data_IF_320706047445
#
_entry.id   IF_320706047445
#
_cell.length_a   1.000
_cell.length_b   1.000
_cell.length_c   1.000
_cell.angle_alpha   90.00
_cell.angle_beta   90.00
_cell.angle_gamma   90.00
#
_symmetry.space_group_name_H-M   'P 1'
#
loop_
_entity.id
_entity.type
_entity.pdbx_description
1 polymer ?
#
# COMPACT_ATOMS: atom_id res chain seq x y z
N UNK A 1 -53.51 41.01 -20.99
CA UNK A 1 -52.09 41.11 -19.71
C UNK A 1 -50.95 40.76 -20.41
N UNK A 2 -49.84 41.20 -21.19
CA UNK A 2 -48.75 41.06 -21.57
C UNK A 2 -47.65 40.29 -19.74
N UNK A 3 -48.17 39.19 -19.91
CA UNK A 3 -47.10 38.81 -18.72
C UNK A 3 -45.57 39.10 -19.11
N UNK A 4 -44.75 39.75 -18.07
CA UNK A 4 -43.52 40.46 -17.98
C UNK A 4 -42.93 39.10 -17.76
N UNK A 5 -41.99 38.67 -18.37
CA UNK A 5 -41.32 37.21 -18.58
C UNK A 5 -39.96 37.81 -17.45
N UNK A 6 -39.91 37.90 -15.97
CA UNK A 6 -38.78 38.20 -15.68
C UNK A 6 -37.56 36.78 -15.43
N UNK A 7 -36.19 37.82 -16.38
CA UNK A 7 -35.23 36.57 -15.91
C UNK A 7 -34.84 36.65 -15.08
N UNK A 8 -34.26 35.91 -14.33
CA UNK A 8 -32.87 36.21 -13.19
C UNK A 8 -31.59 36.10 -14.41
N UNK A 9 -31.05 37.22 -13.88
CA UNK A 9 -29.79 37.43 -14.42
C UNK A 9 -29.05 36.00 -14.58
N UNK A 10 -27.58 35.93 -15.29
CA UNK A 10 -27.00 35.15 -15.39
C UNK A 10 -26.73 34.61 -13.60
N UNK A 11 -27.09 32.86 -13.59
CA UNK A 11 -26.53 32.46 -12.36
C UNK A 11 -24.51 32.71 -11.86
N UNK A 12 -24.34 33.48 -11.37
CA UNK A 12 -23.08 33.54 -10.95
C UNK A 12 -22.71 31.71 -10.19
N UNK A 13 -22.52 31.31 -10.66
CA UNK A 13 -22.13 29.88 -10.82
C UNK A 13 -21.53 28.98 -11.59
N UNK A 14 -19.98 29.72 -11.39
CA UNK A 14 -18.95 28.79 -12.01
C UNK A 14 -18.62 27.26 -10.74
N UNK A 15 -19.67 26.78 -10.47
CA UNK A 15 -19.52 25.50 -10.01
C UNK A 15 -20.36 24.67 -10.05
N UNK A 16 -20.22 23.93 -11.32
CA UNK A 16 -20.22 22.64 -11.72
C UNK A 16 -20.13 22.47 -13.48
N UNK A 17 -18.55 22.22 -13.55
CA UNK A 17 -18.32 21.40 -15.30
C UNK A 17 -18.06 19.92 -14.83
N UNK A 18 -19.39 19.46 -15.51
CA UNK A 18 -18.61 18.14 -16.00
C UNK A 18 -17.61 17.84 -17.11
N UNK A 19 -16.51 16.73 -17.12
CA UNK A 19 -15.92 16.58 -18.32
C UNK A 19 -16.83 16.72 -19.62
N UNK A 20 -15.81 16.85 -20.39
CA UNK A 20 -16.66 16.73 -21.96
C UNK A 20 -16.01 15.30 -22.36
N UNK A 21 -16.20 14.51 -23.47
CA UNK A 21 -15.93 13.38 -23.69
C UNK A 21 -14.29 13.14 -24.81
N UNK A 22 -13.72 12.19 -24.65
CA UNK A 22 -12.27 12.12 -25.34
C UNK A 22 -12.64 11.96 -26.69
N UNK A 23 -11.59 12.43 -27.23
CA UNK A 23 -11.05 12.00 -28.98
C UNK A 23 -11.78 12.96 -29.56
N UNK A 24 -11.22 13.94 -30.72
CA UNK A 24 -10.71 14.12 -32.45
C UNK A 24 -9.57 13.93 -32.71
N UNK A 25 -9.02 12.84 -33.29
CA UNK A 25 -7.61 12.97 -33.67
C UNK A 25 -7.52 13.19 -34.86
N UNK A 26 -6.46 14.08 -35.53
CA UNK A 26 -6.55 14.38 -36.93
C UNK A 26 -4.60 13.87 -36.91
N UNK A 27 -4.34 12.85 -37.88
CA UNK A 27 -3.21 13.14 -38.41
C UNK A 27 -2.66 13.46 -39.72
N UNK A 28 -2.57 15.07 -39.53
CA UNK A 28 -1.75 15.48 -40.58
C UNK A 28 -0.88 16.85 -39.87
N UNK A 29 0.63 16.17 -39.95
CA UNK A 29 1.47 17.30 -39.81
C UNK A 29 1.24 18.53 -39.69
N UNK A 30 0.54 19.67 -39.09
CA UNK A 30 0.66 20.69 -38.81
C UNK A 30 -0.48 21.52 -37.87
N UNK A 31 -0.01 21.12 -36.26
CA UNK A 31 -0.55 21.71 -35.49
C UNK A 31 -0.90 22.86 -35.06
N UNK A 32 -1.77 23.63 -35.42
CA UNK A 32 -2.57 24.59 -34.63
C UNK A 32 -3.45 24.58 -34.34
N UNK A 33 -3.24 24.24 -32.87
CA UNK A 33 -4.62 23.69 -32.34
C UNK A 33 -5.57 24.72 -32.02
N UNK A 34 -6.36 24.61 -32.87
CA UNK A 34 -8.10 25.17 -32.38
C UNK A 34 -8.50 25.23 -31.33
N UNK A 35 -8.00 26.04 -30.10
CA UNK A 35 -8.96 26.37 -28.86
C UNK A 35 -9.66 25.26 -28.49
N UNK A 36 -9.50 25.48 -27.25
CA UNK A 36 -10.23 25.08 -26.58
C UNK A 36 -11.49 25.03 -25.98
N UNK A 37 -12.72 24.25 -26.46
CA UNK A 37 -14.26 24.87 -26.23
C UNK A 37 -14.48 24.85 -24.65
N UNK A 38 -15.26 25.94 -24.87
CA UNK A 38 -15.82 26.33 -23.20
C UNK A 38 -17.36 26.24 -23.23
N UNK A 39 -18.17 25.30 -22.46
CA UNK A 39 -19.14 25.15 -22.69
C UNK A 39 -20.23 26.36 -21.74
N UNK A 40 -21.27 26.97 -22.55
CA UNK A 40 -21.70 28.18 -21.86
C UNK A 40 -23.30 27.34 -21.55
N UNK A 41 -23.85 27.29 -20.25
CA UNK A 41 -25.71 26.66 -20.44
C UNK A 41 -26.42 28.29 -20.23
N UNK A 42 -27.25 28.25 -21.05
CA UNK A 42 -28.46 28.45 -21.24
C UNK A 42 -29.63 28.10 -20.40
N UNK A 43 -30.03 29.04 -19.39
CA UNK A 43 -30.88 28.95 -18.16
C UNK A 43 -32.24 29.73 -19.20
N UNK A 44 -33.42 29.53 -18.89
CA UNK A 44 -34.69 29.99 -19.11
C UNK A 44 -35.75 29.12 -18.35
N UNK A 45 -36.14 29.95 -17.41
CA UNK A 45 -37.80 29.82 -16.60
C UNK A 45 -38.66 30.47 -16.96
N UNK A 46 -39.85 29.30 -17.55
CA UNK A 46 -41.22 29.11 -17.57
C UNK A 46 -41.90 28.55 -16.29
N UNK A 47 -42.93 29.42 -16.07
CA UNK A 47 -44.26 28.90 -15.26
C UNK A 47 -45.02 27.72 -16.28
N UNK A 48 -45.13 26.99 -15.73
CA UNK A 48 -46.23 25.34 -16.77
C UNK A 48 -45.39 25.07 -18.37
N UNK A 49 -45.40 23.84 -17.81
CA UNK A 49 -45.49 22.86 -19.21
C UNK A 49 -43.70 22.33 -19.95
N UNK A 50 -43.71 20.88 -19.85
CA UNK A 50 -42.73 20.50 -20.75
C UNK A 50 -42.35 20.79 -22.04
N UNK A 51 -42.34 21.87 -22.55
CA UNK A 51 -42.00 22.50 -24.42
C UNK A 51 -40.89 22.46 -24.13
N UNK A 52 -40.06 21.95 -25.33
CA UNK A 52 -38.88 21.99 -25.74
C UNK A 52 -38.45 23.15 -26.39
N UNK A 53 -37.28 24.21 -25.39
CA UNK A 53 -36.90 25.51 -26.06
C UNK A 53 -36.27 25.95 -27.22
N UNK A 54 -36.32 26.49 -28.03
CA UNK A 54 -35.30 26.49 -28.86
C UNK A 54 -34.36 27.96 -28.74
N UNK A 55 -33.50 28.09 -28.50
CA UNK A 55 -32.12 29.33 -28.65
C UNK A 55 -31.78 29.97 -29.73
N UNK A 56 -31.86 30.98 -29.56
CA UNK A 56 -31.31 32.24 -30.91
C UNK A 56 -29.86 33.08 -30.60
N UNK A 57 -29.30 32.83 -31.56
CA UNK A 57 -28.15 34.01 -31.28
C UNK A 57 -28.56 35.26 -32.09
N UNK A 58 -28.33 36.23 -31.32
CA UNK A 58 -29.24 37.73 -31.66
C UNK A 58 -27.96 38.47 -32.41
N UNK A 59 -26.38 38.37 -31.39
CA UNK A 59 -25.29 39.50 -31.68
C UNK A 59 -24.49 38.29 -31.50
N UNK A 60 -23.48 37.74 -32.23
CA UNK A 60 -22.03 36.97 -31.92
C UNK A 60 -21.16 37.63 -30.79
N UNK A 61 -20.21 36.81 -30.44
CA UNK A 61 -19.01 37.76 -29.64
C UNK A 61 -18.40 38.64 -30.76
N UNK A 62 -17.36 38.87 -30.92
CA UNK A 62 -16.45 40.16 -31.57
C UNK A 62 -14.98 39.69 -31.16
N UNK A 63 -14.56 38.67 -30.07
CA UNK A 63 -13.25 37.94 -30.68
C UNK A 63 -13.43 36.36 -29.90
N UNK A 64 -14.23 35.99 -30.59
CA UNK A 64 -14.42 34.40 -30.78
C UNK A 64 -15.98 34.15 -31.35
N UNK A 65 -15.83 32.39 -31.69
CA UNK A 65 -16.66 32.02 -32.31
C UNK A 65 -17.82 30.83 -31.17
N UNK A 66 -19.16 30.83 -31.53
CA UNK A 66 -20.06 30.16 -30.83
C UNK A 66 -20.51 28.97 -31.40
N UNK A 67 -20.39 28.02 -31.28
CA UNK A 67 -20.73 26.50 -31.63
C UNK A 67 -21.57 25.91 -30.63
N UNK A 68 -22.50 24.73 -31.36
CA UNK A 68 -23.44 24.20 -30.62
C UNK A 68 -23.24 22.57 -31.20
N UNK A 69 -23.49 21.87 -30.05
CA UNK A 69 -22.37 20.22 -30.46
C UNK A 69 -24.36 19.58 -30.99
N UNK A 70 -24.20 18.80 -31.86
CA UNK A 70 -25.39 18.33 -32.66
C UNK A 70 -25.50 16.76 -33.89
N UNK A 71 -25.83 15.75 -33.48
CA UNK A 71 -25.27 14.35 -34.19
C UNK A 71 -23.95 14.16 -34.54
N UNK A 72 -23.16 14.23 -33.19
CA UNK A 72 -21.61 14.06 -33.12
C UNK A 72 -20.66 15.17 -33.26
N UNK A 73 -20.95 16.16 -33.72
CA UNK A 73 -20.19 17.31 -34.27
C UNK A 73 -20.66 18.41 -33.61
N UNK A 74 -19.79 19.54 -33.86
CA UNK A 74 -19.88 20.78 -33.37
C UNK A 74 -19.85 21.85 -34.36
N UNK A 75 -21.16 22.66 -34.51
CA UNK A 75 -21.76 23.32 -35.91
C UNK A 75 -21.95 25.09 -35.31
N UNK A 76 -21.11 25.85 -36.15
CA UNK A 76 -21.86 27.42 -36.16
C UNK A 76 -22.85 27.76 -35.26
N UNK A 77 -22.64 28.39 -34.72
CA UNK A 77 -24.08 29.30 -34.07
C UNK A 77 -24.41 30.20 -35.28
N UNK A 78 -25.19 30.60 -36.46
CA UNK A 78 -26.02 31.89 -36.83
C UNK A 78 -26.80 32.72 -36.62
N UNK A 79 -26.14 33.96 -36.29
CA UNK A 79 -27.29 34.99 -36.03
C UNK A 79 -28.55 34.79 -36.44
N UNK A 80 -30.03 34.84 -35.69
CA UNK A 80 -30.67 34.54 -35.85
C UNK A 80 -31.44 33.24 -36.61
N UNK A 81 -30.66 32.23 -35.74
CA UNK A 81 -31.35 30.67 -36.42
C UNK A 81 -31.62 30.02 -35.19
N UNK A 82 -32.19 29.39 -35.01
CA UNK A 82 -32.99 29.07 -33.75
C UNK A 82 -32.58 27.40 -33.69
N UNK A 83 -31.57 27.39 -32.33
CA UNK A 83 -31.20 25.96 -32.77
C UNK A 83 -31.97 25.39 -31.03
N UNK A 84 -31.80 23.62 -31.51
CA UNK A 84 -32.19 22.73 -30.16
C UNK A 84 -31.51 22.97 -29.51
N UNK A 85 -30.76 23.37 -28.84
CA UNK A 85 -29.29 22.88 -27.63
C UNK A 85 -28.91 24.15 -26.95
N UNK A 86 -29.57 24.09 -25.13
CA UNK A 86 -29.15 25.36 -24.33
C UNK A 86 -27.68 24.97 -23.86
N UNK A 87 -26.42 24.28 -24.35
CA UNK A 87 -25.71 24.69 -23.98
C UNK A 87 -24.82 24.76 -25.17
N UNK A 88 -24.05 25.93 -25.23
CA UNK A 88 -23.32 26.27 -26.64
C UNK A 88 -21.55 26.29 -26.18
N UNK A 89 -20.98 26.19 -26.89
CA UNK A 89 -19.69 26.55 -26.84
C UNK A 89 -18.78 27.75 -27.41
N UNK A 90 -17.77 28.23 -26.29
CA UNK A 90 -17.07 29.73 -26.95
C UNK A 90 -15.67 29.10 -27.08
N UNK A 91 -15.50 29.62 -28.25
CA UNK A 91 -13.69 29.16 -28.36
C UNK A 91 -13.41 30.20 -28.66
N UNK A 92 -12.24 31.19 -28.76
CA UNK A 92 -11.11 32.19 -29.02
C UNK A 92 -10.03 32.04 -29.52
N UNK A 93 -8.96 31.99 -30.27
CA UNK A 93 -7.69 31.97 -30.21
C UNK A 93 -6.92 33.82 -29.99
N UNK A 94 -7.82 34.18 -29.00
CA UNK A 94 -7.26 35.66 -28.17
C UNK A 94 -6.31 34.77 -27.10
N UNK A 95 -5.20 35.21 -27.08
CA UNK A 95 -4.06 35.23 -26.59
C UNK A 95 -4.13 36.11 -25.06
N UNK A 96 -4.40 37.39 -25.11
CA UNK A 96 -4.74 38.47 -23.98
C UNK A 96 -5.60 38.19 -23.44
N UNK A 97 -6.25 38.48 -22.04
CA UNK A 97 -7.14 38.83 -21.35
C UNK A 97 -7.84 39.98 -21.82
N UNK A 98 -9.21 39.46 -21.43
CA UNK A 98 -10.23 40.69 -21.96
C UNK A 98 -11.88 40.29 -21.50
N UNK A 99 -12.64 40.97 -21.92
CA UNK A 99 -14.35 40.97 -22.27
C UNK A 99 -14.61 40.64 -23.65
N UNK A 100 -15.32 39.49 -23.59
CA UNK A 100 -16.07 39.22 -24.93
C UNK A 100 -17.61 38.92 -24.11
N UNK A 101 -18.80 39.01 -25.58
CA UNK A 101 -20.26 39.19 -25.14
C UNK A 101 -20.44 39.01 -25.93
N UNK A 102 -21.87 37.87 -26.09
CA UNK A 102 -23.18 37.68 -27.00
C UNK A 102 -24.41 38.11 -26.39
N UNK A 103 -25.14 38.30 -27.17
CA UNK A 103 -26.99 38.13 -27.43
C UNK A 103 -27.71 37.21 -27.50
N UNK A 104 -28.61 36.92 -26.67
CA UNK A 104 -29.57 35.27 -27.12
C UNK A 104 -30.89 35.96 -26.70
N UNK A 105 -31.70 34.75 -27.02
CA UNK A 105 -32.92 34.96 -26.81
C UNK A 105 -33.27 33.24 -26.54
N UNK A 106 -34.54 33.11 -25.75
CA UNK A 106 -34.92 32.12 -26.07
C UNK A 106 -36.18 32.35 -26.65
N UNK A 107 -37.21 31.00 -27.60
CA UNK A 107 -38.27 30.67 -27.73
C UNK A 107 -38.81 29.40 -27.71
N UNK A 108 -40.03 29.13 -27.27
CA UNK A 108 -41.08 29.03 -26.95
C UNK A 108 -42.47 28.55 -27.69
N UNK A 109 -42.25 27.63 -28.81
CA UNK A 109 -43.11 28.06 -29.64
C UNK A 109 -43.61 29.07 -30.21
N UNK A 110 -44.34 30.12 -30.08
CA UNK A 110 -44.46 31.75 -30.49
C UNK A 110 -43.83 32.40 -30.15
N UNK A 111 -43.46 32.15 -28.71
CA UNK A 111 -43.75 33.49 -27.43
C UNK A 111 -41.87 33.40 -27.92
N UNK A 112 -41.46 34.51 -27.73
CA UNK A 112 -39.63 34.75 -27.45
C UNK A 112 -39.52 35.24 -26.20
N UNK A 113 -38.22 35.50 -25.75
CA UNK A 113 -38.21 36.11 -24.45
C UNK A 113 -37.23 37.56 -24.31
N UNK A 114 -36.86 38.13 -23.50
CA UNK A 114 -36.29 39.24 -24.32
C UNK A 114 -34.84 39.28 -24.37
N UNK A 115 -34.38 39.98 -24.51
CA UNK A 115 -33.13 39.67 -25.27
C UNK A 115 -31.92 39.22 -24.25
N UNK A 116 -31.39 38.86 -24.08
CA UNK A 116 -30.11 38.14 -22.52
C UNK A 116 -28.68 38.57 -23.20
N UNK A 117 -28.27 39.53 -22.43
CA UNK A 117 -26.83 39.23 -22.48
C UNK A 117 -25.79 38.17 -21.78
N UNK A 118 -24.97 37.00 -22.59
CA UNK A 118 -24.52 36.78 -22.16
C UNK A 118 -22.54 37.54 -21.74
N UNK A 119 -22.00 37.62 -20.67
CA UNK A 119 -20.45 38.65 -20.75
C UNK A 119 -19.21 37.34 -20.50
N UNK A 120 -18.05 37.34 -21.35
CA UNK A 120 -17.35 35.95 -21.05
C UNK A 120 -16.01 36.92 -20.67
N UNK A 121 -15.50 36.43 -19.47
CA UNK A 121 -14.28 36.96 -19.06
C UNK A 121 -13.04 35.89 -19.72
N UNK A 122 -12.04 36.46 -20.12
CA UNK A 122 -10.74 35.63 -20.66
C UNK A 122 -10.02 36.12 -19.95
N UNK A 123 -9.53 35.42 -19.41
CA UNK A 123 -8.05 35.54 -18.61
C UNK A 123 -6.79 35.01 -19.25
N UNK A 124 -5.70 35.49 -18.82
CA UNK A 124 -4.48 35.17 -19.13
C UNK A 124 -4.13 33.60 -18.88
N UNK A 125 -3.16 33.11 -20.14
CA UNK A 125 -2.42 31.88 -19.96
C UNK A 125 -1.19 31.41 -19.73
N UNK A 126 -1.08 30.95 -17.81
CA UNK A 126 0.54 31.02 -17.61
C UNK A 126 0.67 29.02 -18.35
N UNK A 127 1.73 29.26 -18.97
CA UNK A 127 2.11 27.83 -19.50
C UNK A 127 2.73 27.07 -18.22
N UNK A 128 2.16 25.49 -18.55
CA UNK A 128 2.58 24.54 -17.26
C UNK A 128 4.21 24.56 -17.67
N UNK A 129 4.81 24.30 -16.11
CA UNK A 129 6.11 24.09 -15.82
C UNK A 129 5.73 22.93 -15.37
N UNK A 130 7.18 21.54 -16.45
CA UNK A 130 7.92 20.61 -16.15
C UNK A 130 8.72 20.56 -15.14
N UNK A 131 8.44 19.43 -14.67
CA UNK A 131 9.87 19.47 -13.63
C UNK A 131 10.98 18.39 -13.46
N UNK A 132 12.33 18.63 -13.40
CA UNK A 132 13.36 17.89 -13.41
C UNK A 132 12.77 16.53 -12.20
N UNK A 133 13.20 15.54 -12.88
CA UNK A 133 13.25 14.65 -11.78
C UNK A 133 14.32 13.80 -11.55
N UNK A 134 14.61 12.42 -10.76
CA UNK A 134 15.31 11.68 -10.59
C UNK A 134 14.90 10.46 -9.41
N UNK A 135 15.46 9.19 -10.23
CA UNK A 135 15.42 7.84 -9.56
C UNK A 135 16.01 7.05 -9.60
N UNK A 136 15.98 6.19 -8.39
CA UNK A 136 16.96 4.81 -8.59
C UNK A 136 16.32 3.78 -8.65
N UNK A 137 16.18 2.98 -9.26
CA UNK A 137 15.69 1.32 -9.43
C UNK A 137 16.73 0.11 -10.20
N UNK A 138 15.91 -0.81 -9.86
CA UNK A 138 16.56 -2.23 -10.17
C UNK A 138 16.21 -2.46 -11.77
N UNK A 139 16.95 -3.71 -12.49
CA UNK A 139 16.54 -4.48 -13.16
C UNK A 139 15.11 -4.96 -13.13
N UNK A 140 13.95 -4.54 -14.29
CA UNK A 140 12.55 -4.94 -13.31
C UNK A 140 11.37 -5.22 -14.73
N UNK A 141 10.85 -5.41 -15.13
CA UNK A 141 9.77 -5.74 -16.10
C UNK A 141 9.19 -4.97 -16.24
N UNK A 142 8.84 -3.48 -15.27
CA UNK A 142 7.85 -2.31 -15.15
C UNK A 142 8.31 -1.72 -14.56
N UNK A 143 8.66 -0.38 -14.27
CA UNK A 143 8.47 0.90 -12.78
C UNK A 143 7.84 1.87 -13.40
N UNK A 144 6.92 2.26 -12.40
CA UNK A 144 5.61 3.31 -13.12
C UNK A 144 6.34 4.49 -12.44
N UNK A 145 6.36 5.51 -13.33
CA UNK A 145 7.07 7.01 -13.05
C UNK A 145 6.21 7.87 -13.36
N UNK A 146 6.03 8.31 -12.43
CA UNK A 146 4.88 9.89 -11.94
C UNK A 146 5.48 11.28 -12.55
N UNK A 147 5.02 11.14 -13.53
CA UNK A 147 5.98 12.64 -14.15
C UNK A 147 5.37 13.95 -12.66
N UNK A 148 6.11 14.70 -12.72
CA UNK A 148 6.01 15.96 -12.10
C UNK A 148 5.67 17.03 -12.54
N UNK A 149 4.47 18.27 -12.65
CA UNK A 149 4.48 19.80 -12.82
C UNK A 149 3.74 20.22 -12.39
N UNK A 150 3.45 21.55 -12.50
CA UNK A 150 2.31 22.74 -11.91
C UNK A 150 1.95 23.45 -12.81
N UNK A 151 0.95 23.98 -12.87
CA UNK A 151 0.03 24.32 -13.86
C UNK A 151 -0.81 25.13 -12.47
N UNK A 152 -0.70 27.04 -12.86
CA UNK A 152 -1.30 27.29 -11.86
C UNK A 152 -3.18 27.83 -12.71
N UNK A 153 -3.14 27.50 -14.20
CA UNK A 153 -4.43 27.43 -14.76
C UNK A 153 -4.92 25.90 -13.67
N UNK A 154 -6.16 26.27 -13.64
CA UNK A 154 -6.90 25.17 -12.44
C UNK A 154 -7.62 24.32 -13.49
N UNK A 155 -8.29 24.78 -14.87
CA UNK A 155 -8.87 23.79 -15.79
C UNK A 155 -8.88 23.43 -16.95
N UNK A 156 -7.40 23.75 -17.28
CA UNK A 156 -6.85 22.92 -18.62
C UNK A 156 -6.62 21.48 -19.10
N UNK A 157 -6.97 20.88 -19.96
CA UNK A 157 -6.44 19.72 -19.90
C UNK A 157 -5.20 20.01 -20.55
N UNK A 158 -4.25 18.46 -20.03
CA UNK A 158 -2.79 18.10 -20.08
C UNK A 158 -2.40 16.63 -20.58
N UNK A 159 -1.41 17.64 -22.04
CA UNK A 159 -0.88 16.31 -22.72
C UNK A 159 0.82 16.49 -22.47
N UNK A 160 1.11 15.19 -22.37
CA UNK A 160 2.61 15.06 -21.91
C UNK A 160 3.20 14.23 -23.42
N UNK A 161 4.63 14.42 -23.82
CA UNK A 161 4.92 14.66 -24.77
C UNK A 161 6.64 14.02 -24.53
N UNK A 162 7.40 13.06 -25.23
CA UNK A 162 8.69 12.47 -24.58
C UNK A 162 9.73 13.19 -26.19
N UNK A 163 10.39 14.71 -25.48
CA UNK A 163 11.53 15.15 -26.43
C UNK A 163 12.21 14.36 -26.85
N UNK A 164 12.96 13.40 -26.37
CA UNK A 164 14.47 12.78 -26.15
C UNK A 164 14.15 11.34 -25.89
N UNK A 165 14.18 10.38 -26.54
CA UNK A 165 14.35 9.29 -25.84
C UNK A 165 15.19 8.09 -24.82
N UNK A 166 15.12 7.57 -23.97
CA UNK A 166 16.42 6.94 -23.13
C UNK A 166 16.99 6.13 -23.97
N UNK A 167 17.85 5.85 -23.82
CA UNK A 167 19.20 4.57 -24.60
C UNK A 167 19.37 3.30 -23.76
N UNK A 168 19.17 3.14 -22.70
CA UNK A 168 18.96 1.70 -21.85
C UNK A 168 17.72 1.39 -21.03
N UNK A 169 16.81 1.61 -22.14
CA UNK A 169 15.68 1.17 -21.73
C UNK A 169 14.63 1.66 -22.42
N UNK A 170 13.30 1.32 -22.33
CA UNK A 170 12.25 1.51 -22.99
C UNK A 170 10.81 2.15 -22.24
N UNK A 171 10.29 3.27 -23.09
CA UNK A 171 8.88 3.91 -21.78
C UNK A 171 7.87 3.71 -22.48
N UNK A 172 6.57 3.09 -21.51
CA UNK A 172 5.40 2.80 -22.39
C UNK A 172 4.44 3.88 -21.36
N UNK A 173 3.17 3.95 -22.38
CA UNK A 173 1.41 3.84 -21.26
C UNK A 173 1.02 2.94 -21.35
N UNK A 174 -0.11 2.69 -20.06
CA UNK A 174 -0.84 1.95 -19.93
C UNK A 174 -2.08 2.29 -20.27
N UNK A 175 -3.14 1.64 -21.56
CA UNK A 175 -4.78 1.86 -21.53
C UNK A 175 -5.44 1.82 -21.20
N UNK A 176 -5.06 0.88 -20.22
CA UNK A 176 -6.17 0.32 -19.42
C UNK A 176 -5.70 -1.17 -19.66
N UNK A 177 -5.41 -2.36 -20.68
CA UNK A 177 -5.69 -3.06 -21.27
C UNK A 177 -3.90 -3.84 -21.34
N UNK A 178 -3.31 -2.90 -22.21
CA UNK A 178 -1.64 -3.16 -22.61
C UNK A 178 -0.66 -1.50 -22.05
N UNK A 179 0.60 -2.30 -22.15
CA UNK A 179 1.65 -1.36 -22.08
C UNK A 179 1.98 -1.04 -23.90
N UNK A 180 2.03 0.00 -23.82
CA UNK A 180 2.11 0.88 -25.35
C UNK A 180 3.23 1.60 -25.27
N UNK A 181 3.74 0.87 -26.02
CA UNK A 181 5.38 1.97 -26.13
C UNK A 181 5.32 3.78 -26.31
N UNK A 182 5.53 4.28 -25.83
CA UNK A 182 6.00 5.75 -26.28
C UNK A 182 6.91 5.82 -26.90
N UNK A 183 6.08 6.55 -27.99
CA UNK A 183 7.26 7.10 -29.04
C UNK A 183 7.61 9.14 -28.79
N UNK A 184 8.57 9.11 -29.54
CA UNK A 184 9.16 10.47 -29.59
C UNK A 184 8.30 11.57 -29.94
N UNK A 185 7.99 12.95 -29.50
CA UNK A 185 6.46 14.03 -29.76
C UNK A 185 5.18 13.30 -29.41
N UNK A 186 4.58 11.78 -29.18
CA UNK A 186 3.83 11.21 -29.30
C UNK A 186 3.12 12.23 -27.94
N UNK A 187 1.51 12.29 -28.33
CA UNK A 187 0.44 12.97 -27.43
C UNK A 187 0.03 11.56 -26.58
N UNK A 188 0.49 12.14 -24.95
CA UNK A 188 -0.05 11.33 -24.33
C UNK A 188 -0.77 11.81 -22.82
N UNK A 189 -1.89 11.28 -22.83
CA UNK A 189 -2.78 12.09 -21.72
C UNK A 189 -2.66 11.98 -20.10
N UNK A 190 -2.34 10.48 -19.88
CA UNK A 190 -1.64 10.09 -18.63
C UNK A 190 -0.13 10.61 -18.05
N UNK A 191 0.05 11.17 -16.93
CA UNK A 191 0.92 11.28 -16.32
C UNK A 191 2.04 10.19 -15.53
N UNK A 192 0.88 9.22 -15.77
CA UNK A 192 1.82 7.82 -15.38
C UNK A 192 2.41 7.09 -16.40
N UNK A 193 3.95 7.13 -16.50
CA UNK A 193 4.70 6.47 -17.53
C UNK A 193 4.65 5.12 -17.25
N UNK A 194 5.80 4.20 -17.96
CA UNK A 194 6.38 3.05 -17.16
C UNK A 194 7.45 2.95 -18.14
N UNK A 195 8.83 2.28 -17.17
CA UNK A 195 10.14 2.10 -18.19
C UNK A 195 10.05 0.60 -17.71
N UNK A 196 10.90 -0.16 -18.63
CA UNK A 196 11.67 -0.56 -18.47
C UNK A 196 13.31 -1.28 -18.85
N UNK A 197 14.28 -1.16 -18.24
CA UNK A 197 15.52 -1.20 -18.29
C UNK A 197 15.77 -2.49 -19.28
N UNK A 198 16.83 -2.20 -20.40
CA UNK A 198 17.55 -3.13 -20.84
C UNK A 198 18.66 -3.45 -20.74
N UNK A 199 19.54 -2.47 -19.67
CA UNK A 199 20.81 -2.91 -19.04
C UNK A 199 20.81 -1.42 -18.23
N UNK A 200 22.00 -2.33 -16.68
CA UNK A 200 22.41 -1.30 -15.71
C UNK A 200 22.94 -0.51 -16.21
N UNK A 201 23.06 0.80 -15.65
CA UNK A 201 23.67 1.88 -15.66
C UNK A 201 22.72 3.19 -15.27
N UNK A 202 23.30 4.63 -16.13
CA UNK A 202 22.69 5.72 -15.75
C UNK A 202 21.60 5.89 -17.39
N UNK A 203 20.50 6.39 -17.26
CA UNK A 203 19.66 6.80 -18.40
C UNK A 203 19.14 7.79 -17.94
N UNK A 204 18.61 8.93 -19.38
CA UNK A 204 17.68 9.90 -19.16
C UNK A 204 16.59 9.76 -20.42
N UNK A 205 15.50 10.72 -19.71
CA UNK A 205 14.73 11.09 -21.04
C UNK A 205 14.53 12.44 -20.97
N UNK A 206 14.16 13.43 -21.75
CA UNK A 206 13.32 14.50 -21.77
C UNK A 206 11.80 14.39 -22.06
N UNK A 207 11.06 15.26 -21.42
CA UNK A 207 9.60 15.79 -21.89
C UNK A 207 9.00 17.05 -21.32
N UNK A 208 8.09 17.36 -22.00
CA UNK A 208 7.34 19.05 -21.88
C UNK A 208 5.72 18.29 -21.72
N UNK A 209 5.00 19.24 -21.11
CA UNK A 209 3.39 19.02 -20.81
C UNK A 209 3.17 20.43 -21.26
N UNK A 210 2.10 20.11 -21.96
CA UNK A 210 1.26 20.95 -22.82
C UNK A 210 -0.19 21.33 -22.04
N UNK A 211 -0.62 22.42 -21.77
CA UNK A 211 -2.30 22.47 -21.61
C UNK A 211 -3.44 23.12 -22.06
N UNK A 212 -2.88 22.54 -23.82
CA UNK A 212 -3.60 22.73 -24.75
C UNK A 212 -3.68 24.24 -25.50
N UNK A 213 -3.22 25.05 -24.79
CA UNK A 213 -2.80 26.23 -25.42
C UNK A 213 -1.06 26.84 -25.43
N UNK A 214 -0.06 26.58 -24.30
CA UNK A 214 1.22 26.79 -24.05
C UNK A 214 1.28 25.35 -23.44
N UNK A 215 3.23 25.40 -24.25
CA UNK A 215 3.99 24.35 -23.86
C UNK A 215 4.75 24.39 -22.43
N UNK A 216 5.15 23.75 -21.70
CA UNK A 216 6.37 24.34 -20.54
C UNK A 216 7.48 23.71 -21.50
N UNK A 217 8.85 24.77 -20.50
CA UNK A 217 9.83 24.40 -20.76
C UNK A 217 10.57 22.89 -20.73
N UNK A 218 11.23 22.27 -21.67
CA UNK A 218 12.04 20.92 -21.36
C UNK A 218 12.41 20.63 -20.21
N UNK A 219 11.92 19.52 -19.56
CA UNK A 219 12.38 18.67 -18.33
C UNK A 219 13.22 17.58 -18.41
N UNK A 220 13.97 16.94 -17.55
CA UNK A 220 14.84 16.00 -17.80
C UNK A 220 14.50 15.17 -16.64
N UNK A 221 14.14 13.80 -16.81
CA UNK A 221 13.98 12.72 -15.93
C UNK A 221 15.67 11.65 -16.01
N UNK A 222 16.16 12.22 -15.28
CA UNK A 222 17.10 10.97 -14.64
C UNK A 222 17.31 9.64 -14.33
N UNK A 223 17.25 8.57 -14.85
CA UNK A 223 17.38 7.29 -13.99
C UNK A 223 18.74 6.41 -13.97
N UNK A 224 18.82 6.45 -12.75
CA UNK A 224 20.01 4.95 -12.18
C UNK A 224 19.34 3.28 -12.14
N UNK A 225 20.31 2.87 -12.68
CA UNK A 225 19.75 1.55 -12.92
C UNK A 225 20.33 0.33 -12.49
N UNK A 226 20.15 -0.51 -10.97
CA UNK A 226 21.35 -1.38 -11.09
C UNK A 226 20.85 -2.59 -10.97
N UNK A 227 21.45 -3.90 -10.77
CA UNK A 227 21.40 -5.06 -11.11
C UNK A 227 20.34 -5.60 -9.76
N UNK A 228 19.47 -6.09 -9.74
CA UNK A 228 18.28 -6.53 -9.18
C UNK A 228 18.93 -8.21 -8.13
N UNK A 229 19.10 -8.17 -7.08
CA UNK A 229 18.70 -9.01 -6.02
C UNK A 229 17.63 -9.94 -5.50
N UNK A 230 17.89 -11.05 -5.98
CA UNK A 230 16.55 -12.07 -6.01
C UNK A 230 16.38 -12.06 -4.26
N UNK A 231 14.63 -11.56 -4.12
CA UNK A 231 14.75 -11.63 -2.21
C UNK A 231 14.79 -12.79 -1.66
N UNK A 232 15.13 -13.42 -0.22
CA UNK A 232 15.06 -14.71 0.40
C UNK A 232 14.00 -14.67 1.10
N UNK A 233 13.43 -15.65 1.06
CA UNK A 233 12.15 -15.72 2.01
C UNK A 233 12.88 -16.56 3.07
N UNK A 234 12.11 -16.29 4.37
CA UNK A 234 12.78 -17.44 5.32
C UNK A 234 11.49 -17.80 5.89
N UNK A 235 12.15 -19.62 6.26
CA UNK A 235 11.34 -20.22 6.82
C UNK A 235 10.80 -19.71 8.27
N UNK A 236 9.50 -20.30 8.59
CA UNK A 236 8.81 -19.95 9.59
C UNK A 236 8.18 -20.71 10.50
N UNK A 237 8.03 -20.82 11.59
CA UNK A 237 7.28 -21.59 12.71
C UNK A 237 6.13 -21.15 13.21
N UNK A 238 4.84 -21.79 13.40
CA UNK A 238 3.78 -21.59 14.01
C UNK A 238 3.13 -22.92 14.70
N UNK A 239 2.42 -22.39 15.68
CA UNK A 239 1.81 -23.11 16.70
C UNK A 239 -0.23 -22.43 16.64
N UNK A 240 -0.76 -23.64 16.25
CA UNK A 240 -2.11 -22.87 17.03
C UNK A 240 -3.21 -24.25 17.05
N UNK A 241 -4.02 -23.86 17.78
CA UNK A 241 -4.72 -25.15 18.55
C UNK A 241 -5.49 -25.48 17.48
N UNK A 242 -5.89 -27.25 17.41
CA UNK A 242 -6.89 -27.83 16.80
C UNK A 242 -8.09 -27.12 16.45
N UNK A 243 -8.93 -27.00 15.56
CA UNK A 243 -10.29 -26.23 14.61
C UNK A 243 -9.75 -24.69 14.98
N UNK A 244 -8.80 -24.33 15.10
CA UNK A 244 -8.75 -22.83 15.15
C UNK A 244 -7.32 -22.23 14.01
N UNK A 245 -7.97 -21.22 13.67
CA UNK A 245 -7.00 -20.51 12.43
C UNK A 245 -6.30 -19.57 12.95
N UNK A 246 -4.61 -19.02 11.93
CA UNK A 246 -3.69 -18.92 12.97
C UNK A 246 -3.44 -17.53 11.37
N UNK A 247 -2.81 -16.29 11.78
CA UNK A 247 -2.78 -15.88 10.79
C UNK A 247 -0.85 -16.04 10.90
N UNK A 248 0.02 -15.45 9.73
CA UNK A 248 1.16 -15.90 9.71
C UNK A 248 1.91 -14.80 9.36
N UNK A 249 2.61 -13.56 9.39
CA UNK A 249 2.79 -13.28 8.44
C UNK A 249 4.27 -13.42 7.65
N UNK A 250 4.30 -12.77 6.62
CA UNK A 250 5.40 -13.62 5.87
C UNK A 250 6.70 -12.50 6.21
N UNK A 251 7.84 -13.41 6.14
CA UNK A 251 8.89 -13.16 6.23
C UNK A 251 10.06 -13.10 5.46
N UNK A 252 10.26 -11.89 4.98
CA UNK A 252 11.41 -12.36 3.83
C UNK A 252 12.83 -11.15 3.65
N UNK A 253 13.53 -10.76 3.45
CA UNK A 253 14.95 -9.77 3.30
C UNK A 253 14.64 -9.19 1.57
N UNK A 254 15.38 -7.92 1.14
CA UNK A 254 15.66 -8.00 -0.28
C UNK A 254 16.18 -7.11 0.24
N UNK A 255 17.79 -6.94 -0.49
CA UNK A 255 18.51 -5.58 -0.10
C UNK A 255 18.09 -4.64 -1.34
N UNK A 256 16.82 -4.52 -2.28
CA UNK A 256 17.01 -3.10 -3.39
C UNK A 256 15.72 -2.47 -2.94
N UNK A 257 15.50 -1.57 -3.55
CA UNK A 257 14.79 -0.64 -3.03
C UNK A 257 13.62 -0.14 -4.28
N UNK A 258 12.25 0.67 -4.25
CA UNK A 258 11.37 0.79 -4.91
C UNK A 258 10.64 -0.57 -5.86
N UNK A 259 10.28 -1.96 -5.11
CA UNK A 259 9.88 -2.87 -5.63
C UNK A 259 8.90 -3.27 -5.17
N UNK A 260 7.96 -3.94 -6.14
CA UNK A 260 6.48 -4.62 -5.33
C UNK A 260 6.94 -5.85 -5.46
N UNK A 261 6.03 -6.46 -3.86
CA UNK A 261 6.49 -8.11 -3.62
C UNK A 261 5.01 -8.23 -3.93
N UNK A 262 5.21 -9.71 -4.42
CA UNK A 262 4.30 -10.89 -4.59
C UNK A 262 4.35 -12.10 -3.75
N UNK A 263 4.07 -12.30 -3.08
CA UNK A 263 4.11 -13.87 -2.16
C UNK A 263 2.83 -14.71 -2.89
N UNK A 264 3.65 -15.74 -3.38
CA UNK A 264 2.80 -17.54 -3.54
C UNK A 264 2.97 -18.30 -3.22
N UNK A 265 1.88 -19.22 -2.61
CA UNK A 265 2.22 -20.71 -1.97
C UNK A 265 2.22 -21.42 -3.12
N UNK A 266 3.38 -22.48 -2.92
CA UNK A 266 4.03 -23.40 -3.83
C UNK A 266 3.59 -24.69 -3.88
N UNK A 267 3.46 -25.23 -2.42
CA UNK A 267 2.63 -26.27 -2.21
C UNK A 267 2.08 -25.92 -1.11
N UNK A 268 0.46 -26.45 -1.35
CA UNK A 268 -0.19 -26.29 -0.04
C UNK A 268 0.03 -27.21 0.97
N UNK A 269 -0.33 -27.03 2.10
CA UNK A 269 -0.76 -27.60 3.30
C UNK A 269 -1.52 -29.15 3.05
N UNK A 270 -1.09 -30.18 3.59
CA UNK A 270 -2.11 -31.72 3.74
C UNK A 270 -2.77 -31.69 4.48
N UNK A 271 -2.63 -30.66 5.79
CA UNK A 271 -3.60 -31.24 6.83
C UNK A 271 -4.25 -29.92 7.32
N UNK A 272 -4.87 -29.23 6.47
CA UNK A 272 -5.23 -28.02 6.70
C UNK A 272 -4.98 -27.28 4.90
N UNK A 273 -5.73 -25.90 5.46
CA UNK A 273 -5.62 -24.84 3.92
C UNK A 273 -4.83 -23.61 4.56
N UNK A 274 -4.28 -23.10 3.59
CA UNK A 274 -3.10 -22.09 3.61
C UNK A 274 -3.53 -21.13 2.52
N UNK A 275 -3.92 -19.67 2.49
CA UNK A 275 -4.37 -18.76 1.78
C UNK A 275 -3.34 -17.33 2.06
N UNK A 276 -3.29 -16.73 1.03
CA UNK A 276 -2.85 -15.42 1.24
C UNK A 276 -3.84 -14.25 1.29
N UNK A 277 -3.38 -13.62 2.05
CA UNK A 277 -3.90 -12.07 1.88
C UNK A 277 -3.25 -11.02 2.63
N UNK A 278 -2.86 -9.86 1.59
CA UNK A 278 -1.86 -9.32 1.64
C UNK A 278 -0.10 -9.91 1.79
N UNK A 279 0.25 -9.52 2.92
CA UNK A 279 1.47 -10.05 3.03
C UNK A 279 1.56 -10.87 4.41
N UNK A 280 0.30 -11.52 4.41
CA UNK A 280 -0.07 -12.47 5.64
C UNK A 280 -0.17 -14.02 5.11
N UNK A 281 0.12 -14.90 5.41
CA UNK A 281 -0.42 -16.13 5.20
C UNK A 281 -1.78 -16.38 6.29
N UNK A 282 -2.86 -17.09 5.82
CA UNK A 282 -3.91 -17.82 7.01
C UNK A 282 -4.36 -19.02 6.87
N UNK A 283 -3.86 -20.06 7.96
CA UNK A 283 -3.96 -21.26 7.78
C UNK A 283 -4.67 -21.75 8.61
N UNK A 284 -5.71 -22.43 8.61
CA UNK A 284 -6.59 -23.61 8.96
C UNK A 284 -6.76 -24.91 9.36
N UNK A 285 -6.34 -25.63 10.30
CA UNK A 285 -6.05 -26.61 10.40
C UNK A 285 -7.25 -27.39 9.42
N UNK A 286 -7.09 -28.65 9.55
CA UNK A 286 -8.48 -30.34 9.17
C UNK A 286 -9.23 -29.73 10.40
N UNK A 287 -10.64 -30.29 9.93
CA UNK A 287 -11.29 -30.54 10.97
C UNK A 287 -10.92 -31.73 12.31
N UNK A 288 -10.65 -31.32 13.65
CA UNK A 288 -10.13 -32.47 14.55
C UNK A 288 -8.63 -32.79 14.09
N UNK A 289 -7.59 -32.15 13.18
CA UNK A 289 -6.55 -32.37 12.86
C UNK A 289 -5.55 -32.16 13.55
N UNK A 290 -4.59 -32.79 14.53
CA UNK A 290 -3.05 -32.75 15.68
C UNK A 290 -1.97 -33.59 14.59
N UNK A 291 -1.26 -32.40 15.20
CA UNK A 291 0.57 -33.02 14.27
C UNK A 291 0.74 -31.87 13.83
N UNK A 292 2.03 -32.38 12.94
CA UNK A 292 3.12 -30.65 12.43
C UNK A 292 2.47 -31.30 10.68
N UNK A 293 1.88 -29.56 10.44
CA UNK A 293 1.30 -29.64 9.05
C UNK A 293 2.91 -28.63 8.27
N UNK A 294 2.52 -28.68 7.00
CA UNK A 294 3.37 -27.71 6.34
C UNK A 294 2.98 -27.16 5.13
N UNK A 295 3.46 -25.69 4.57
CA UNK A 295 3.21 -25.77 3.30
C UNK A 295 4.54 -24.63 2.78
N UNK A 296 4.63 -24.52 1.29
CA UNK A 296 6.20 -24.19 1.02
C UNK A 296 5.63 -22.92 0.01
N UNK A 297 6.48 -21.77 0.42
CA UNK A 297 6.08 -20.73 -0.21
C UNK A 297 7.43 -19.89 -1.26
N UNK A 298 6.96 -18.77 -2.02
CA UNK A 298 8.39 -17.94 -2.25
C UNK A 298 7.63 -16.31 -2.71
N UNK A 299 8.74 -15.14 -2.50
CA UNK A 299 8.06 -14.38 -3.16
C UNK A 299 8.65 -13.82 -4.00
N UNK A 300 8.49 -12.85 -5.13
CA UNK A 300 8.55 -12.08 -6.26
C UNK A 300 8.62 -10.70 -5.71
N UNK A 301 9.95 -9.95 -6.44
CA UNK A 301 10.13 -9.08 -6.35
C UNK A 301 9.63 -7.92 -7.51
N UNK A 302 8.70 -8.70 -8.14
CA UNK A 302 8.26 -8.18 -10.35
C UNK A 302 9.10 -8.26 -11.15
N UNK A 303 10.64 -9.33 -10.65
CA UNK A 303 11.60 -9.52 -11.73
C UNK A 303 11.62 -10.70 -11.48
N UNK A 304 12.21 -11.28 -10.26
CA UNK A 304 12.76 -13.10 -9.90
C UNK A 304 12.17 -13.38 -8.89
N UNK A 305 11.91 -14.98 -8.61
CA UNK A 305 11.34 -15.41 -7.71
C UNK A 305 12.84 -15.47 -6.29
N UNK A 306 12.21 -15.83 -4.97
CA UNK A 306 13.00 -16.12 -4.15
C UNK A 306 13.47 -17.69 -4.41
N UNK A 307 13.81 -18.29 -2.91
CA UNK A 307 14.50 -19.32 -2.99
C UNK A 307 13.04 -20.22 -2.10
N UNK A 308 12.51 -20.64 -2.25
CA UNK A 308 11.17 -21.95 -1.65
C UNK A 308 11.54 -21.89 0.22
N UNK A 309 10.64 -21.18 0.12
CA UNK A 309 10.59 -21.00 2.16
C UNK A 309 9.54 -22.20 2.65
N UNK A 310 10.14 -22.93 3.37
CA UNK A 310 9.14 -23.62 3.90
C UNK A 310 8.17 -23.30 5.44
N UNK A 311 7.15 -23.54 5.72
CA UNK A 311 6.54 -23.00 6.98
C UNK A 311 5.79 -24.32 7.35
N UNK A 312 6.07 -24.12 8.41
CA UNK A 312 6.10 -26.08 9.54
C UNK A 312 4.96 -25.08 10.96
N UNK A 313 3.84 -25.98 10.62
CA UNK A 313 2.79 -25.64 11.77
C UNK A 313 2.17 -26.80 12.55
N UNK A 314 2.54 -26.52 14.04
CA UNK A 314 2.03 -27.55 14.87
C UNK A 314 0.62 -27.47 15.47
N UNK A 315 0.10 -28.30 14.70
CA UNK A 315 -1.70 -27.94 15.91
C UNK A 315 -1.60 -29.28 16.78
N UNK A 316 -1.70 -28.17 18.00
CA UNK A 316 -2.06 -28.85 19.03
C UNK A 316 -3.58 -29.15 19.46
N UNK A 317 -3.72 -30.35 19.93
CA UNK A 317 -5.75 -30.21 20.92
C UNK A 317 -5.32 -28.86 22.09
N UNK A 318 -7.15 -28.82 22.07
CA UNK A 318 -7.19 -26.78 22.94
C UNK A 318 -6.62 -27.41 24.41
N UNK A 319 -6.87 -28.60 25.11
CA UNK A 319 -6.47 -28.40 25.76
C UNK A 319 -5.35 -29.93 26.47
N UNK A 320 -4.27 -29.84 25.48
CA UNK A 320 -3.22 -30.92 24.81
C UNK A 320 -1.94 -30.42 25.64
N UNK A 321 -1.02 -30.63 26.86
CA UNK A 321 0.08 -30.26 27.27
C UNK A 321 1.34 -31.09 26.02
N UNK A 322 0.54 -32.06 25.45
CA UNK A 322 1.61 -33.17 24.44
C UNK A 322 2.64 -31.74 23.28
N UNK A 323 3.69 -32.05 23.44
CA UNK A 323 4.86 -31.27 22.46
C UNK A 323 4.99 -29.98 22.85
N UNK A 324 4.30 -29.65 24.42
CA UNK A 324 4.90 -28.47 24.97
C UNK A 324 6.22 -29.37 26.03
N UNK A 325 7.02 -28.34 25.68
CA UNK A 325 8.65 -28.72 26.10
C UNK A 325 9.09 -27.38 27.58
N UNK A 326 8.75 -28.32 28.36
CA UNK A 326 9.41 -27.84 29.92
C UNK A 326 10.91 -28.05 30.50
N UNK A 327 11.52 -26.64 30.65
CA UNK A 327 12.91 -27.10 30.93
C UNK A 327 13.29 -26.74 32.40
N UNK A 328 14.20 -27.78 33.05
CA UNK A 328 14.18 -28.01 34.23
C UNK A 328 15.75 -27.31 34.18
N UNK A 329 16.14 -26.46 34.65
CA UNK A 329 17.32 -25.98 34.97
C UNK A 329 18.07 -26.09 36.46
N UNK A 330 18.81 -26.76 36.45
CA UNK A 330 19.08 -27.17 37.89
C UNK A 330 21.06 -26.31 38.04
N UNK A 331 20.55 -26.21 39.18
CA UNK A 331 22.35 -25.25 39.22
C UNK A 331 23.60 -26.55 39.75
N UNK A 332 24.43 -27.08 38.91
CA UNK A 332 25.33 -27.97 38.88
C UNK A 332 25.54 -28.45 39.92
N UNK A 333 25.91 -27.47 41.16
CA UNK A 333 26.52 -28.18 42.92
C UNK A 333 25.27 -28.64 43.64
N UNK A 334 24.32 -28.11 43.19
CA UNK A 334 22.39 -28.83 43.78
C UNK A 334 22.58 -29.88 43.09
N UNK A 335 22.68 -30.32 42.37
CA UNK A 335 22.12 -31.85 41.11
C UNK A 335 22.37 -32.88 42.05
N UNK A 336 23.40 -33.15 42.34
CA UNK A 336 24.04 -34.57 42.90
C UNK A 336 22.89 -34.71 44.40
N UNK A 337 22.34 -33.43 45.03
CA UNK A 337 21.67 -33.76 46.04
C UNK A 337 20.62 -34.55 45.99
N UNK A 338 19.53 -33.56 45.15
CA UNK A 338 18.44 -33.87 44.23
C UNK A 338 18.11 -33.99 43.21
N UNK A 339 18.75 -35.41 42.88
CA UNK A 339 19.14 -35.76 41.27
C UNK A 339 17.61 -36.74 41.36
N UNK A 340 17.03 -37.32 42.74
CA UNK A 340 15.97 -37.76 42.59
C UNK A 340 14.58 -37.12 42.64
N UNK A 341 14.78 -35.92 43.31
CA UNK A 341 13.46 -34.95 43.47
C UNK A 341 13.42 -34.34 42.03
N UNK A 342 14.74 -34.18 41.46
CA UNK A 342 14.89 -33.37 39.74
C UNK A 342 14.11 -34.69 38.92
N UNK A 343 14.65 -35.67 39.02
CA UNK A 343 13.90 -37.17 38.60
C UNK A 343 12.50 -37.33 38.33
N UNK A 344 11.87 -37.39 39.53
CA UNK A 344 10.75 -37.51 40.33
C UNK A 344 9.62 -35.84 39.60
N UNK A 345 10.23 -34.75 39.71
CA UNK A 345 9.36 -33.62 39.06
C UNK A 345 9.45 -33.57 37.69
N UNK A 346 10.15 -34.14 36.75
CA UNK A 346 10.22 -34.45 35.02
C UNK A 346 9.37 -35.56 34.92
N UNK A 347 8.91 -36.64 35.93
CA UNK A 347 7.84 -37.60 35.69
C UNK A 347 6.74 -37.04 35.92
N UNK A 348 6.66 -36.50 36.82
CA UNK A 348 5.40 -35.25 37.08
C UNK A 348 4.97 -34.86 36.16
N UNK A 349 5.64 -34.09 35.73
CA UNK A 349 5.29 -33.09 34.01
C UNK A 349 5.42 -34.14 32.84
N UNK A 350 6.11 -35.26 33.06
CA UNK A 350 5.42 -36.14 31.75
C UNK A 350 4.51 -36.89 32.10
N UNK A 351 4.15 -37.26 32.88
CA UNK A 351 2.83 -37.82 33.27
C UNK A 351 1.39 -36.72 33.07
N UNK A 352 1.93 -35.65 33.42
CA UNK A 352 1.16 -34.06 33.13
C UNK A 352 0.85 -33.93 31.62
N UNK A 353 1.96 -34.94 30.63
CA UNK A 353 1.68 -34.69 29.00
C UNK A 353 2.83 -33.77 28.80
N UNK A 354 3.66 -33.26 29.54
CA UNK A 354 4.71 -32.56 28.91
C UNK A 354 6.32 -33.12 28.84
N UNK A 355 6.70 -32.18 27.20
CA UNK A 355 7.86 -33.17 27.63
C UNK A 355 9.01 -32.48 28.40
N UNK A 356 9.58 -32.92 29.14
CA UNK A 356 10.67 -32.20 30.54
C UNK A 356 12.13 -32.56 29.90
N UNK A 357 12.68 -31.57 30.21
CA UNK A 357 14.39 -31.94 29.66
C UNK A 357 14.94 -31.53 30.76
N UNK A 358 15.96 -32.07 31.20
CA UNK A 358 17.06 -31.28 32.67
C UNK A 358 18.16 -30.93 31.90
N UNK A 359 18.43 -29.86 32.81
CA UNK A 359 19.65 -29.05 31.73
C UNK A 359 20.58 -28.76 33.37
N UNK A 360 21.95 -29.17 33.10
CA UNK A 360 22.56 -28.49 34.78
C UNK A 360 23.37 -27.46 34.41
N UNK A 361 23.58 -26.37 35.36
CA UNK A 361 24.26 -25.36 34.49
C UNK A 361 25.48 -25.16 35.87
N UNK A 362 26.33 -24.04 35.63
CA UNK A 362 27.35 -23.47 36.49
C UNK A 362 27.35 -22.17 36.18
N UNK A 363 26.61 -21.52 35.74
CA UNK A 363 26.39 -20.18 35.13
C UNK A 363 26.09 -19.43 36.29
N UNK A 364 27.00 -18.30 36.77
CA UNK A 364 26.48 -17.67 38.18
C UNK A 364 26.50 -15.76 37.91
N UNK A 365 26.08 -15.76 36.43
CA UNK A 365 25.67 -14.15 35.70
C UNK A 365 24.19 -13.94 34.65
N UNK A 366 22.98 -13.70 34.95
CA UNK A 366 21.95 -13.93 34.25
C UNK A 366 22.21 -14.19 32.89
N UNK A 367 22.67 -12.76 32.43
CA UNK A 367 23.29 -12.35 31.07
C UNK A 367 23.87 -13.89 30.34
N UNK A 368 24.74 -14.65 30.96
CA UNK A 368 25.11 -15.64 30.51
C UNK A 368 24.50 -16.85 30.10
N UNK A 369 23.56 -17.25 31.16
CA UNK A 369 22.52 -17.91 30.93
C UNK A 369 21.48 -17.67 29.68
N UNK A 370 21.10 -16.67 30.04
CA UNK A 370 20.47 -15.92 28.37
C UNK A 370 21.12 -16.47 27.25
N UNK A 371 22.13 -16.04 27.18
CA UNK A 371 23.21 -16.46 25.77
C UNK A 371 23.44 -17.96 25.28
N UNK A 372 23.45 -18.85 26.75
CA UNK A 372 23.03 -20.10 26.32
C UNK A 372 22.18 -20.63 25.93
N UNK A 373 20.77 -20.31 26.67
CA UNK A 373 19.89 -20.44 26.26
C UNK A 373 19.15 -19.72 25.08
N UNK A 374 19.41 -19.21 24.82
CA UNK A 374 19.52 -18.44 23.14
C UNK A 374 20.17 -18.93 22.12
N UNK A 375 21.32 -19.99 22.38
CA UNK A 375 22.21 -20.41 21.51
C UNK A 375 21.38 -22.02 21.24
N UNK A 376 20.82 -22.47 22.51
CA UNK A 376 20.63 -24.23 22.52
C UNK A 376 19.04 -24.30 21.80
N UNK A 377 18.10 -23.75 22.07
CA UNK A 377 17.08 -23.76 22.07
C UNK A 377 16.50 -22.70 20.80
N UNK A 378 17.32 -22.27 19.36
CA UNK A 378 17.11 -22.01 18.50
C UNK A 378 16.11 -22.63 17.20
N UNK A 379 15.59 -23.95 17.75
CA UNK A 379 15.12 -24.98 16.53
C UNK A 379 13.94 -25.18 16.94
N UNK A 380 13.15 -25.28 16.00
CA UNK A 380 11.95 -25.14 15.82
C UNK A 380 11.05 -26.80 17.04
N UNK A 381 11.58 -27.41 16.46
CA UNK A 381 11.04 -28.83 17.57
C UNK A 381 11.39 -28.50 19.18
N UNK A 382 12.38 -27.94 19.50
CA UNK A 382 12.93 -27.38 20.70
C UNK A 382 11.47 -26.26 21.55
N UNK A 383 10.56 -26.05 20.75
CA UNK A 383 9.74 -25.18 21.52
C UNK A 383 9.60 -25.16 23.23
N UNK A 384 10.10 -24.36 24.14
CA UNK A 384 10.00 -24.15 24.92
C UNK A 384 8.63 -23.70 25.44
N UNK A 385 7.49 -24.77 26.35
CA UNK A 385 6.76 -24.20 27.40
C UNK A 385 6.81 -23.06 28.24
N UNK A 386 7.74 -23.34 28.66
CA UNK A 386 8.36 -22.96 29.67
C UNK A 386 9.91 -23.35 30.80
N UNK A 387 10.12 -22.75 31.49
CA UNK A 387 11.26 -23.15 32.45
C UNK A 387 11.34 -22.81 34.15
N UNK A 388 11.90 -24.23 34.68
CA UNK A 388 11.79 -23.97 36.15
C UNK A 388 12.85 -24.41 36.34
N UNK A 389 13.22 -23.45 37.44
CA UNK A 389 14.84 -22.85 37.83
C UNK A 389 14.47 -23.64 39.37
N UNK A 390 16.14 -24.58 39.37
CA UNK A 390 16.13 -25.40 40.75
C UNK A 390 17.60 -24.93 41.72
N UNK A 391 17.06 -23.96 42.81
CA UNK A 391 18.10 -23.66 43.28
C UNK A 391 18.62 -21.83 42.89
N UNK A 392 19.61 -21.33 43.68
CA UNK A 392 20.11 -20.59 43.66
C UNK A 392 20.92 -19.70 42.27
N UNK A 393 20.25 -19.21 41.22
CA UNK A 393 20.46 -18.85 39.95
C UNK A 393 20.83 -17.33 40.31
N UNK A 394 21.76 -16.70 39.20
CA UNK A 394 22.77 -15.26 39.07
C UNK A 394 21.42 -14.40 39.35
N UNK A 395 22.34 -13.16 39.98
CA UNK A 395 21.30 -12.06 40.38
C UNK A 395 21.73 -11.45 39.20
N UNK A 396 20.12 -10.44 38.72
CA UNK A 396 20.42 -9.57 37.47
C UNK A 396 21.41 -8.62 37.54
N UNK A 397 22.21 -8.67 36.35
CA UNK A 397 23.24 -7.44 36.76
C UNK A 397 22.34 -5.91 36.41
N UNK A 398 22.55 -5.79 37.78
CA UNK A 398 21.67 -4.03 37.86
C UNK A 398 22.91 -3.76 39.00
N UNK A 399 23.58 -2.73 38.19
CA UNK A 399 25.03 -2.26 38.53
C UNK A 399 24.36 -1.30 40.05
N UNK A 400 23.35 -2.00 40.66
CA UNK A 400 23.00 -1.00 42.27
C UNK A 400 23.60 -1.64 43.25
N UNK A 401 24.12 -1.13 44.61
CA UNK A 401 24.67 -1.39 45.46
C UNK A 401 24.13 -1.93 46.70
N UNK A 402 22.55 -3.07 45.98
CA UNK A 402 21.50 -3.30 47.04
C UNK A 402 21.38 -4.98 46.27
N UNK A 403 21.94 -6.09 46.82
CA UNK A 403 21.52 -7.42 46.73
C UNK A 403 19.94 -7.72 46.91
N UNK A 404 19.23 -7.14 46.46
CA UNK A 404 18.03 -8.00 46.92
C UNK A 404 17.49 -9.03 45.76
N UNK A 405 17.41 -10.55 45.76
CA UNK A 405 17.27 -11.49 44.99
C UNK A 405 16.59 -11.25 43.82
N UNK A 406 16.46 -10.91 43.05
CA UNK A 406 15.52 -10.71 41.69
C UNK A 406 15.06 -12.06 41.18
N UNK A 407 14.12 -12.54 41.76
CA UNK A 407 13.16 -13.51 41.18
C UNK A 407 13.13 -13.95 39.39
N UNK A 408 13.74 -14.75 39.32
CA UNK A 408 14.03 -14.91 38.03
C UNK A 408 12.69 -15.59 37.10
N UNK A 409 12.92 -15.49 35.94
CA UNK A 409 12.10 -14.99 35.01
C UNK A 409 11.12 -16.24 34.16
N UNK A 410 9.83 -15.98 33.87
CA UNK A 410 9.25 -17.44 32.96
C UNK A 410 8.98 -16.01 31.85
N UNK A 411 9.44 -17.17 30.14
CA UNK A 411 8.53 -16.88 29.37
C UNK A 411 8.03 -17.36 28.28
N UNK A 412 6.55 -16.94 27.66
CA UNK A 412 6.01 -17.47 26.59
C UNK A 412 6.25 -17.00 25.13
N UNK A 413 7.23 -17.69 24.57
CA UNK A 413 7.53 -17.23 23.48
C UNK A 413 6.93 -16.76 22.37
N UNK A 414 6.27 -16.99 22.07
CA UNK A 414 4.72 -16.32 21.18
C UNK A 414 4.68 -15.07 20.84
N UNK A 415 5.28 -14.00 22.07
CA UNK A 415 4.71 -12.76 22.35
C UNK A 415 6.49 -12.01 22.42
N UNK A 416 7.11 -12.17 21.38
CA UNK A 416 8.60 -11.42 20.96
C UNK A 416 8.05 -10.08 19.88
N UNK A 417 7.38 -9.87 19.32
CA UNK A 417 7.03 -9.14 18.42
C UNK A 417 5.94 -7.90 18.84
N UNK A 418 5.04 -7.49 19.87
CA UNK A 418 4.46 -6.62 20.29
C UNK A 418 4.18 -6.63 21.63
N UNK A 419 4.72 -5.41 22.69
CA UNK A 419 4.31 -4.84 24.23
C UNK A 419 2.97 -5.51 24.82
N UNK A 420 3.45 -5.40 26.20
CA UNK A 420 2.67 -4.71 27.20
C UNK A 420 1.49 -5.69 27.83
N UNK A 421 1.41 -7.29 28.44
CA UNK A 421 1.18 -7.40 29.82
C UNK A 421 1.61 -8.78 29.89
N UNK A 422 2.03 -9.14 30.71
CA UNK A 422 2.64 -10.55 31.72
C UNK A 422 1.27 -11.16 32.47
N UNK A 423 0.70 -12.37 32.29
CA UNK A 423 0.60 -13.16 33.45
C UNK A 423 1.30 -14.55 33.31
N UNK A 424 2.24 -14.36 34.40
CA UNK A 424 3.07 -15.14 35.09
C UNK A 424 2.71 -16.20 36.27
N UNK A 425 3.24 -17.47 36.53
CA UNK A 425 2.55 -18.32 37.42
C UNK A 425 3.90 -19.20 37.87
N UNK A 426 4.52 -18.28 39.35
CA UNK A 426 5.99 -18.81 39.23
C UNK A 426 5.51 -19.84 40.73
N UNK A 427 6.50 -20.78 40.66
CA UNK A 427 6.34 -21.92 41.88
C UNK A 427 7.90 -21.47 42.30
N UNK A 428 8.21 -21.21 43.80
CA UNK A 428 9.48 -21.48 44.24
C UNK A 428 9.32 -22.90 44.91
N UNK A 429 9.99 -23.15 44.42
CA UNK A 429 10.17 -24.82 45.30
C UNK A 429 11.80 -24.06 46.44
N UNK A 430 11.17 -24.00 47.34
CA UNK A 430 12.28 -23.55 48.92
C UNK A 430 12.07 -24.92 49.53
N UNK A 431 12.91 -26.11 49.65
CA UNK A 431 13.49 -27.04 50.77
C UNK A 431 13.48 -26.31 52.24
N UNK A 432 12.41 -26.55 52.89
CA UNK A 432 12.15 -26.20 54.30
C UNK A 432 12.08 -27.69 55.09
N UNK A 433 12.43 -27.16 56.34
CA UNK A 433 12.88 -28.29 57.13
C UNK A 433 11.32 -28.28 57.31
N UNK A 434 10.84 -29.55 59.04
CA UNK A 434 9.47 -29.96 59.07
C UNK A 434 8.71 -28.66 59.82
N UNK A 435 9.74 -27.81 59.89
CA UNK A 435 8.85 -26.33 60.64
C UNK A 435 8.91 -25.70 59.97
N UNK A 436 8.88 -25.53 58.56
CA UNK A 436 9.00 -24.12 57.14
C UNK A 436 9.82 -23.42 57.43
N UNK A 437 11.10 -23.80 57.33
CA UNK A 437 12.22 -22.73 57.83
C UNK A 437 13.18 -23.19 56.70
N UNK A 438 13.51 -22.36 55.20
CA UNK A 438 14.19 -22.52 54.65
C UNK A 438 16.03 -23.05 54.74
N UNK A 439 16.22 -24.16 54.21
CA UNK A 439 17.14 -24.89 54.86
C UNK A 439 19.16 -24.08 53.64
N UNK A 440 20.14 -23.92 54.26
CA UNK A 440 20.65 -22.98 53.72
C UNK A 440 22.03 -24.02 53.28
N UNK A 441 22.73 -23.70 52.76
CA UNK A 441 23.22 -25.22 51.49
C UNK A 441 24.26 -26.03 52.01
N UNK A 442 24.32 -25.70 52.87
CA UNK A 442 25.50 -26.67 53.64
C UNK A 442 25.34 -28.18 54.80
N UNK A 443 23.90 -27.95 54.95
CA UNK A 443 23.62 -28.75 55.90
C UNK A 443 22.36 -29.94 55.56
N UNK A 444 22.11 -30.40 54.23
CA UNK A 444 21.42 -30.44 53.56
C UNK A 444 21.11 -31.97 53.74
N UNK A 445 20.85 -32.70 55.37
CA UNK A 445 19.91 -34.20 55.64
C UNK A 445 18.50 -34.15 55.20
N UNK A 446 17.91 -34.65 54.52
CA UNK A 446 16.84 -34.99 54.05
C UNK A 446 15.76 -35.56 55.28
N UNK A 447 14.79 -34.89 56.04
CA UNK A 447 14.48 -35.67 56.47
C UNK A 447 12.51 -35.56 55.85
N UNK A 448 11.91 -37.06 56.17
CA UNK A 448 10.86 -36.94 55.00
C UNK A 448 9.78 -36.39 54.61
#
# INVERSE_FOLDING_TARGET
MKKIITLLACLTAISSVMAVPPDAYDQTNNVVVRSIRYPIYLSYSRGEGNKTPLFSLISSPTNGNLEYYSSGTYLPLTTNSPVNSSVWYYSTDRVEPGIDSFRWICIVNTETSRVATCTINITSNTPPVANNQSIGIVMTTYFRLNLSYSDPDSYQTRTFFMTLAPTNGTLYRYDGTNYIRITTNENVTSSAWYYTPDKTGNDRFQWRVTDGVATSATATFSISITSNTAPVARTWNATTIKNTAISIPAVYIDPDTNQTFTISIVNSAQHGSASISGYNFYYTPANNYTGIDYFTWKVNDGAVDSNIATNYILVREQNSRAGMMVLLIVKNTLLPEITNEVARLKADLENEGYTAKITSSSITVASNLWDYLRTEYMTPSQFVSGAILIGHFPVANNNTSSPEPTDCAYWNMLKFQDISQFHIWVSRITAVNEWGVPIPPGEAQLIK
#
